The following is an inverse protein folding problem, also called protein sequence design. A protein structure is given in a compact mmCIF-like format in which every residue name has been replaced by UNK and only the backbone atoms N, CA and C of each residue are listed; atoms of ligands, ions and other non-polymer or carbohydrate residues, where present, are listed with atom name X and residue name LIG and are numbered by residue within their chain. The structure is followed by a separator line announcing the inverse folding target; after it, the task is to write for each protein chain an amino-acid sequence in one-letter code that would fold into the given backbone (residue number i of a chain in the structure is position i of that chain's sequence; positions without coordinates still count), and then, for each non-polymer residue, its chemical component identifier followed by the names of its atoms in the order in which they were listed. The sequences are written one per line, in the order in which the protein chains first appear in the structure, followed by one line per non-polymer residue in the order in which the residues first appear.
data_IF_119432677043
#
_entry.id   IF_119432677043
#
_cell.length_a   1.000
_cell.length_b   1.000
_cell.length_c   1.000
_cell.angle_alpha   90.00
_cell.angle_beta   90.00
_cell.angle_gamma   90.00
#
_symmetry.space_group_name_H-M   'P 1'
#
loop_
_entity.id
_entity.type
_entity.pdbx_description
1 polymer ?
#
# COMPACT_ATOMS: atom_id res chain seq x y z
N UNK A 1 19.32 9.48 2.13
CA UNK A 1 17.89 9.89 1.88
C UNK A 1 17.68 11.05 1.48
N UNK A 2 16.60 11.22 0.75
CA UNK A 2 16.98 12.70 0.30
C UNK A 2 14.94 13.01 0.37
N UNK A 3 14.56 14.49 0.77
CA UNK A 3 13.52 15.16 1.03
C UNK A 3 13.09 16.03 0.13
N UNK A 4 12.24 16.13 -0.44
CA UNK A 4 11.86 16.54 -1.56
C UNK A 4 10.13 17.22 -0.80
N UNK A 5 10.01 18.17 -1.14
CA UNK A 5 8.99 19.49 -0.22
C UNK A 5 8.00 19.83 -2.04
N UNK A 6 7.15 19.68 -1.97
CA UNK A 6 6.01 20.85 -3.13
C UNK A 6 4.57 21.04 -2.19
N UNK A 7 3.86 21.71 -3.09
CA UNK A 7 2.62 22.45 -2.42
C UNK A 7 1.40 21.36 -1.61
N UNK A 8 1.96 19.91 -2.11
CA UNK A 8 1.00 18.52 -2.08
C UNK A 8 1.15 18.14 -0.80
N UNK A 9 2.64 18.49 -0.30
CA UNK A 9 3.18 17.64 0.90
C UNK A 9 4.48 17.27 1.07
N UNK A 10 5.55 16.24 1.32
CA UNK A 10 6.26 16.04 1.43
C UNK A 10 6.76 14.28 1.29
N UNK A 11 7.88 13.91 0.43
CA UNK A 11 8.31 12.87 -0.04
C UNK A 11 9.89 12.54 0.64
N UNK A 12 9.79 11.53 1.48
CA UNK A 12 11.29 11.22 1.75
C UNK A 12 11.86 9.70 1.12
N UNK A 13 12.74 9.65 0.22
CA UNK A 13 13.40 9.18 -0.52
C UNK A 13 14.84 8.63 -0.37
N UNK A 14 14.94 7.09 -0.58
CA UNK A 14 16.63 6.26 -0.93
C UNK A 14 16.76 6.26 -2.16
N UNK A 15 17.91 6.58 -2.19
CA UNK A 15 18.40 6.65 -4.02
C UNK A 15 19.98 5.65 -4.19
N UNK A 16 20.42 4.55 -4.63
CA UNK A 16 21.42 4.25 -5.08
C UNK A 16 21.94 4.18 -6.00
N UNK A 17 23.06 4.45 -6.49
CA UNK A 17 23.06 4.57 -7.89
C UNK A 17 22.14 5.34 -9.04
N UNK A 18 21.24 6.16 -8.49
CA UNK A 18 20.47 7.48 -9.43
C UNK A 18 19.36 6.56 -8.83
N UNK A 19 18.82 5.43 -8.81
CA UNK A 19 17.74 5.15 -8.40
C UNK A 19 17.02 4.62 -7.36
N UNK A 20 15.55 5.07 -7.29
CA UNK A 20 15.16 4.26 -6.02
C UNK A 20 15.75 3.46 -5.23
N UNK A 21 16.06 3.02 -3.93
CA UNK A 21 17.04 1.56 -3.32
C UNK A 21 16.45 2.24 -1.94
N UNK A 22 15.96 1.21 -1.04
CA UNK A 22 15.51 0.82 0.27
C UNK A 22 14.01 2.07 0.51
N UNK A 23 14.07 2.39 1.82
CA UNK A 23 12.84 3.11 2.09
C UNK A 23 12.17 3.96 1.63
N UNK A 24 10.89 4.23 1.45
CA UNK A 24 10.18 5.47 0.35
C UNK A 24 9.20 5.81 1.48
N UNK A 25 8.76 7.38 1.92
CA UNK A 25 7.56 7.67 2.29
C UNK A 25 6.74 8.61 1.81
N UNK A 26 5.88 9.11 1.62
CA UNK A 26 4.89 10.40 1.36
C UNK A 26 4.16 10.89 2.59
N UNK A 27 4.22 12.05 2.92
CA UNK A 27 3.38 12.49 3.95
C UNK A 27 2.46 13.96 3.27
N UNK A 28 1.29 13.96 3.52
CA UNK A 28 0.21 15.19 3.34
C UNK A 28 0.83 16.33 3.63
N UNK A 29 0.03 17.44 3.10
CA UNK A 29 0.77 18.69 3.62
C UNK A 29 0.50 19.38 5.54
N UNK A 30 -0.16 18.60 6.13
CA UNK A 30 -0.56 18.57 7.41
C UNK A 30 0.55 18.13 8.00
N UNK A 31 1.11 17.28 7.10
CA UNK A 31 2.52 15.86 8.02
C UNK A 31 1.57 14.82 8.24
N UNK A 32 0.29 14.50 8.06
CA UNK A 32 -0.06 12.93 8.26
C UNK A 32 0.57 12.16 6.92
N UNK A 33 1.48 10.70 7.02
CA UNK A 33 1.46 9.94 6.37
C UNK A 33 0.75 9.86 5.59
N UNK A 34 0.87 9.66 4.04
CA UNK A 34 0.10 9.50 2.94
C UNK A 34 0.02 8.08 2.39
N UNK A 35 1.33 7.23 2.10
CA UNK A 35 1.76 6.25 1.40
C UNK A 35 3.52 5.79 2.12
N UNK A 36 3.87 4.54 2.57
CA UNK A 36 5.03 4.26 2.58
C UNK A 36 5.21 2.89 2.19
N UNK A 37 6.42 2.66 1.94
CA UNK A 37 6.66 1.07 1.38
C UNK A 37 8.51 1.04 1.11
N UNK A 38 8.91 0.53 0.05
CA UNK A 38 9.88 0.02 -0.20
C UNK A 38 10.45 -0.46 -1.88
N UNK A 39 11.46 0.75 -2.06
CA UNK A 39 11.89 -0.01 -3.80
C UNK A 39 13.54 0.10 -3.34
N UNK A 40 14.05 -1.48 -4.63
CA UNK A 40 14.62 -2.04 -4.82
C UNK A 40 15.24 -1.81 -6.35
N UNK A 41 16.58 -1.29 -6.70
CA UNK A 41 17.05 -1.01 -7.59
C UNK A 41 15.85 -0.30 -8.56
N UNK A 42 14.90 0.87 -8.52
CA UNK A 42 13.64 1.23 -9.05
C UNK A 42 12.34 0.65 -8.91
N UNK A 43 12.21 -0.75 -8.36
CA UNK A 43 11.29 -0.94 -8.54
C UNK A 43 10.23 -1.19 -7.15
N UNK A 44 8.88 -1.29 -6.79
CA UNK A 44 8.27 -1.23 -5.56
C UNK A 44 8.58 -2.84 -4.85
N UNK A 45 8.34 -3.06 -4.10
CA UNK A 45 9.15 -4.36 -2.88
C UNK A 45 8.36 -4.51 -2.15
N UNK A 46 8.34 -5.87 -1.00
CA UNK A 46 6.99 -5.46 -0.05
C UNK A 46 6.16 -5.03 0.30
N UNK A 47 5.71 -4.47 1.32
CA UNK A 47 4.25 -3.96 1.64
C UNK A 47 4.27 -2.78 1.35
N UNK A 48 3.49 -2.11 0.55
CA UNK A 48 3.24 -0.74 0.67
C UNK A 48 1.84 -0.46 1.14
N UNK A 49 1.53 0.72 2.35
CA UNK A 49 0.48 0.80 2.91
C UNK A 49 0.34 2.16 2.43
N UNK A 50 -0.94 2.99 2.68
CA UNK A 50 -1.77 4.01 2.14
C UNK A 50 -2.36 4.07 3.28
N UNK A 51 -2.18 5.58 3.67
CA UNK A 51 -3.24 6.10 4.61
C UNK A 51 -4.07 7.52 4.72
N UNK A 52 -5.07 7.48 5.10
CA UNK A 52 -6.48 8.21 5.12
C UNK A 52 -5.92 9.53 5.62
N UNK A 53 -6.76 10.44 5.37
CA UNK A 53 -6.16 11.56 6.35
C UNK A 53 -6.65 11.70 7.70
N UNK A 54 -6.86 11.14 8.18
CA UNK A 54 -7.42 10.17 9.63
C UNK A 54 -6.15 9.75 10.27
N UNK A 55 -4.47 9.58 9.25
CA UNK A 55 -3.61 8.51 9.52
C UNK A 55 -4.23 7.38 9.77
N UNK A 56 -4.78 6.78 9.46
CA UNK A 56 -5.91 5.54 9.10
C UNK A 56 -5.12 4.39 7.90
N UNK A 57 -4.97 3.30 8.09
CA UNK A 57 -4.17 2.46 6.86
C UNK A 57 -5.93 1.83 6.18
N UNK A 58 -5.77 2.82 5.02
CA UNK A 58 -7.17 2.71 4.08
C UNK A 58 -6.74 1.39 2.62
N UNK A 59 -5.31 1.27 2.88
CA UNK A 59 -5.54 0.30 1.13
C UNK A 59 -3.50 0.07 1.47
N UNK A 60 -3.46 -1.46 1.25
CA UNK A 60 -2.27 -1.85 1.69
C UNK A 60 -1.96 -2.63 -0.15
N UNK A 61 -0.84 -3.16 -0.69
CA UNK A 61 -0.35 -3.70 -1.82
C UNK A 61 0.93 -4.33 -0.88
N UNK A 62 1.24 -5.72 -1.33
CA UNK A 62 2.31 -6.49 -1.61
C UNK A 62 3.12 -6.97 -2.68
N UNK A 63 4.28 -5.92 -2.90
CA UNK A 63 5.11 -6.77 -3.84
C UNK A 63 5.92 -7.31 -4.22
N UNK A 64 6.30 -8.14 -4.73
CA UNK A 64 7.43 -9.19 -5.41
C UNK A 64 8.89 -8.84 -5.72
N UNK A 65 10.08 -9.47 -5.31
CA UNK A 65 11.22 -8.34 -6.06
C UNK A 65 11.44 -8.36 -7.40
N UNK A 66 10.15 -8.55 -8.30
CA UNK A 66 9.70 -7.63 -9.57
C UNK A 66 8.73 -6.58 -10.02
N UNK A 67 8.54 -6.59 -9.10
CA UNK A 67 7.39 -5.13 -8.97
C UNK A 67 6.20 -5.40 -9.13
N UNK A 68 5.82 -7.34 -8.89
CA UNK A 68 4.36 -7.75 -9.41
C UNK A 68 3.62 -7.87 -8.29
N UNK A 69 2.17 -7.30 -8.48
CA UNK A 69 1.56 -7.75 -7.11
C UNK A 69 0.64 -8.40 -7.09
N UNK A 70 1.27 -9.14 -5.91
CA UNK A 70 0.76 -10.04 -5.35
C UNK A 70 -0.59 -9.98 -4.42
N UNK A 71 -1.06 -9.33 -3.74
CA UNK A 71 -2.47 -9.12 -3.07
C UNK A 71 -2.64 -7.33 -2.96
N UNK A 72 -3.83 -7.38 -2.81
CA UNK A 72 -4.29 -5.94 -2.46
C UNK A 72 -5.14 -5.99 -1.05
N UNK A 73 -5.19 -5.54 0.05
CA UNK A 73 -5.79 -5.12 1.09
C UNK A 73 -6.55 -4.05 1.06
N UNK A 74 -7.76 -3.53 1.55
CA UNK A 74 -8.55 -2.53 1.23
C UNK A 74 -9.52 -2.48 2.73
N UNK A 75 -9.43 -1.58 3.56
CA UNK A 75 -9.59 -1.53 5.24
C UNK A 75 -10.73 -0.18 5.05
N UNK A 76 -12.08 -0.73 5.98
CA UNK A 76 -13.27 0.08 6.53
C UNK A 76 -12.48 1.00 7.46
N UNK A 77 -13.17 2.54 7.62
CA UNK A 77 -12.59 3.11 9.07
C UNK A 77 -12.51 2.88 10.11
N UNK A 78 -12.81 1.81 10.50
CA UNK A 78 -12.81 1.08 11.65
C UNK A 78 -11.30 0.04 11.91
N UNK A 79 -10.95 0.00 10.62
CA UNK A 79 -9.21 -1.28 10.50
C UNK A 79 -9.62 -1.94 10.09
N UNK A 80 -10.91 -2.97 10.24
CA UNK A 80 -11.35 -4.18 9.86
C UNK A 80 -11.13 -4.47 8.19
N UNK A 81 -10.57 -5.59 7.52
CA UNK A 81 -10.83 -5.76 6.12
C UNK A 81 -11.92 -5.39 5.51
N UNK A 82 -11.84 -4.68 4.40
CA UNK A 82 -13.20 -4.40 3.51
C UNK A 82 -13.03 -5.75 2.47
N UNK A 83 -11.87 -5.32 1.91
CA UNK A 83 -11.73 -6.23 0.14
C UNK A 83 -10.16 -7.09 0.64
N UNK A 84 -10.04 -8.13 0.40
CA UNK A 84 -8.88 -8.86 -0.20
C UNK A 84 -8.59 -9.22 -1.43
N UNK A 85 -7.83 -9.30 -2.50
CA UNK A 85 -7.82 -9.43 -3.94
C UNK A 85 -6.17 -10.30 -3.74
N UNK A 86 -6.39 -11.42 -4.35
CA UNK A 86 -5.30 -11.90 -4.56
C UNK A 86 -5.05 -12.29 -5.75
N UNK A 87 -3.62 -12.08 -6.27
CA UNK A 87 -3.37 -12.32 -8.14
C UNK A 87 -2.55 -13.50 -7.98
N UNK A 88 -2.01 -14.07 -7.18
CA UNK A 88 -1.91 -15.28 -7.83
C UNK A 88 -2.98 -16.24 -7.49
N UNK A 89 -3.85 -16.63 -6.49
CA UNK A 89 -4.86 -16.99 -6.51
C UNK A 89 -6.15 -17.20 -7.07
N UNK A 90 -5.76 -15.17 -7.54
CA UNK A 90 -6.90 -14.98 -8.88
C UNK A 90 -8.45 -15.13 -8.19
N UNK A 91 -8.09 -14.39 -6.87
CA UNK A 91 -9.58 -14.46 -5.88
C UNK A 91 -9.94 -13.10 -5.22
N UNK A 92 -10.85 -12.84 -5.16
CA UNK A 92 -11.28 -11.85 -4.47
C UNK A 92 -12.46 -12.21 -2.93
N UNK A 93 -12.09 -11.45 -2.07
CA UNK A 93 -12.87 -12.06 -0.24
C UNK A 93 -13.69 -10.22 -0.19
N UNK A 94 -14.96 -10.32 -0.24
CA UNK A 94 -15.12 -9.41 0.86
C UNK A 94 -15.52 -9.72 1.98
N UNK A 95 -15.60 -8.45 2.83
CA UNK A 95 -15.42 -8.94 4.40
C UNK A 95 -16.92 -7.36 4.44
N UNK A 96 -17.79 -8.13 5.83
CA UNK A 96 -18.30 -6.99 6.54
C UNK A 96 -17.57 -6.69 7.53
N UNK A 97 -18.09 -5.28 8.13
CA UNK A 97 -17.48 -4.27 9.27
C UNK A 97 -16.98 -4.93 10.42
N UNK A 98 -17.57 -6.08 10.91
CA UNK A 98 -17.43 -6.97 11.60
C UNK A 98 -16.32 -8.37 11.51
N UNK A 99 -16.01 -8.30 10.31
CA UNK A 99 -14.56 -8.53 10.09
C UNK A 99 -14.98 -10.46 9.43
N UNK A 100 -16.52 -10.42 9.28
CA UNK A 100 -17.17 -11.76 8.79
C UNK A 100 -16.89 -11.49 7.36
N UNK A 101 -16.78 -13.01 6.45
CA UNK A 101 -16.65 -12.87 5.23
C UNK A 101 -18.43 -12.83 4.58
N UNK A 102 -18.45 -11.97 3.47
CA UNK A 102 -19.63 -11.28 3.36
C UNK A 102 -20.15 -12.70 2.27
N UNK A 103 -19.55 -13.32 1.56
CA UNK A 103 -20.01 -14.85 0.81
C UNK A 103 -18.60 -15.29 0.94
N UNK A 104 -18.80 -16.27 0.10
CA UNK A 104 -17.74 -17.73 -0.53
C UNK A 104 -16.67 -16.59 -1.63
N UNK A 105 -15.57 -17.08 -1.73
CA UNK A 105 -14.27 -16.81 -2.53
C UNK A 105 -14.61 -16.28 -3.47
N UNK A 106 -14.53 -15.13 -4.44
CA UNK A 106 -14.82 -14.93 -5.59
C UNK A 106 -13.60 -15.43 -6.68
N UNK A 107 -13.51 -16.17 -7.57
CA UNK A 107 -12.75 -15.99 -8.56
C UNK A 107 -12.27 -14.86 -9.94
N UNK A 108 -11.41 -14.31 -10.12
CA UNK A 108 -11.57 -13.51 -11.11
C UNK A 108 -10.47 -13.99 -12.31
N UNK A 109 -10.49 -13.28 -13.58
CA UNK A 109 -9.91 -13.99 -14.45
C UNK A 109 -8.98 -13.17 -15.09
#
# INVERSE_FOLDING_TARGET
YLVIKDSNGFMEINKKYGKLDGAWSRWYADGIKEEEGAYKNGTKVGIWSRYGMNGIVVEEWNFDNQGRNLYEVTYYDNGTVKEYKDYFSKTLQEYNTDGSLKGDKIPFR
#
